data_IF_648154283631
#
_entry.id   IF_648154283631
#
_cell.length_a   1.000
_cell.length_b   1.000
_cell.length_c   1.000
_cell.angle_alpha   90.00
_cell.angle_beta   90.00
_cell.angle_gamma   90.00
#
_symmetry.space_group_name_H-M   'P 1'
#
loop_
_entity.id
_entity.type
_entity.pdbx_description
1 polymer ?
#
# COMPACT_ATOMS: atom_id res chain seq x y z
N UNK A 1 24.92 -19.42 47.13
CA UNK A 1 23.79 -19.96 46.62
C UNK A 1 22.55 -19.10 46.38
N UNK A 2 21.84 -19.12 44.99
CA UNK A 2 20.99 -18.55 44.37
C UNK A 2 19.44 -19.19 44.11
N UNK A 3 19.38 -20.42 45.08
CA UNK A 3 17.86 -20.68 45.03
C UNK A 3 16.83 -19.83 45.58
N UNK A 4 16.02 -19.46 44.91
CA UNK A 4 14.48 -18.65 45.41
C UNK A 4 14.60 -17.35 44.98
N UNK A 5 15.59 -16.41 44.62
CA UNK A 5 15.98 -15.33 44.35
C UNK A 5 15.92 -15.22 43.22
N UNK A 6 15.73 -15.53 41.80
CA UNK A 6 15.73 -15.35 40.89
C UNK A 6 14.54 -14.59 40.51
N UNK A 7 14.78 -13.59 39.36
CA UNK A 7 13.71 -12.70 38.86
C UNK A 7 13.66 -10.96 39.48
N UNK A 8 12.33 -10.52 39.55
CA UNK A 8 12.06 -9.36 39.78
C UNK A 8 11.87 -8.59 40.78
N UNK A 9 12.26 -9.93 41.87
CA UNK A 9 12.97 -9.38 43.22
C UNK A 9 13.63 -8.80 43.57
N UNK A 10 14.95 -9.48 42.53
CA UNK A 10 16.29 -8.69 42.82
C UNK A 10 16.45 -7.35 41.99
N UNK A 11 15.15 -6.47 41.62
CA UNK A 11 15.09 -5.35 40.83
C UNK A 11 14.80 -4.21 42.21
N UNK A 12 14.52 -4.86 43.05
CA UNK A 12 14.02 -4.10 43.97
C UNK A 12 14.83 -4.10 45.60
N UNK A 13 15.50 -3.01 45.74
CA UNK A 13 16.66 -2.81 46.87
C UNK A 13 15.87 -3.26 48.05
N UNK A 14 14.94 -3.29 48.58
CA UNK A 14 14.62 -3.68 49.71
C UNK A 14 13.89 -5.28 49.72
N UNK A 15 13.93 -6.36 48.84
CA UNK A 15 13.32 -7.68 48.51
C UNK A 15 14.92 -8.51 48.79
N UNK A 16 16.14 -7.91 48.36
CA UNK A 16 16.75 -8.56 47.55
C UNK A 16 18.56 -8.22 48.65
N UNK A 17 19.11 -9.25 48.89
CA UNK A 17 20.24 -8.83 48.96
C UNK A 17 21.09 -7.82 48.09
N UNK A 18 21.12 -8.77 47.17
CA UNK A 18 21.53 -8.70 45.29
C UNK A 18 20.54 -7.57 45.10
N UNK A 19 20.88 -6.57 44.47
CA UNK A 19 20.26 -5.51 43.76
C UNK A 19 20.92 -4.81 42.02
N UNK A 20 19.79 -4.52 41.45
CA UNK A 20 20.60 -3.67 40.45
C UNK A 20 21.13 -3.04 40.53
N UNK A 21 22.12 -2.39 39.73
CA UNK A 21 22.82 -1.16 39.66
C UNK A 21 23.25 -0.67 38.20
N UNK A 22 22.89 0.05 37.81
CA UNK A 22 22.60 0.59 36.09
C UNK A 22 24.06 1.59 36.21
N UNK A 23 24.43 2.23 37.29
CA UNK A 23 25.42 3.13 37.23
C UNK A 23 27.06 2.46 37.57
N UNK A 24 27.15 1.41 38.08
CA UNK A 24 28.69 0.57 38.29
C UNK A 24 29.55 0.58 37.12
N UNK A 25 30.54 1.56 36.93
CA UNK A 25 31.33 1.64 36.11
C UNK A 25 32.41 1.29 36.54
N UNK A 26 32.74 0.14 37.41
CA UNK A 26 34.26 0.16 37.77
C UNK A 26 34.50 -1.54 38.17
N UNK A 27 35.52 -1.58 36.71
CA UNK A 27 37.02 -2.26 37.15
C UNK A 27 37.33 -3.55 36.96
N UNK A 28 36.33 -4.46 36.75
CA UNK A 28 36.41 -5.90 36.65
C UNK A 28 36.13 -6.33 35.82
N UNK A 29 35.61 -6.27 34.20
CA UNK A 29 35.20 -6.51 33.04
C UNK A 29 36.43 -7.44 32.88
N UNK A 30 36.32 -8.76 32.23
CA UNK A 30 37.22 -9.90 31.84
C UNK A 30 37.68 -8.88 30.57
N UNK A 31 39.03 -8.78 30.07
CA UNK A 31 39.84 -7.78 29.34
C UNK A 31 38.83 -8.01 27.95
N UNK A 32 38.12 -8.51 27.32
CA UNK A 32 37.49 -8.73 26.38
C UNK A 32 36.35 -8.25 26.36
N UNK A 33 35.51 -7.59 26.63
CA UNK A 33 34.21 -7.69 26.48
C UNK A 33 34.02 -5.83 27.29
N UNK A 34 33.61 -5.16 25.97
CA UNK A 34 33.22 -3.91 25.60
C UNK A 34 32.10 -3.62 26.47
N UNK A 35 31.86 -2.76 26.82
CA UNK A 35 29.96 -2.79 28.15
C UNK A 35 29.59 -1.36 27.26
N UNK A 36 28.15 -0.86 27.11
CA UNK A 36 27.73 -0.27 26.80
C UNK A 36 26.03 0.21 27.75
N UNK A 37 25.99 1.71 28.01
CA UNK A 37 24.86 1.50 28.98
C UNK A 37 23.62 2.43 27.72
N UNK A 38 22.67 0.95 27.72
CA UNK A 38 21.37 1.80 27.18
C UNK A 38 20.11 2.33 27.65
N UNK A 39 19.84 3.30 27.13
CA UNK A 39 18.77 4.62 27.21
C UNK A 39 17.63 4.02 26.63
N UNK A 40 16.31 4.43 27.28
CA UNK A 40 15.67 4.90 26.86
C UNK A 40 15.03 5.69 25.70
N UNK A 41 14.39 6.11 25.35
CA UNK A 41 14.06 7.43 23.99
C UNK A 41 14.21 8.63 25.24
N UNK A 42 13.77 8.72 26.37
CA UNK A 42 14.31 10.60 26.87
C UNK A 42 15.42 10.31 27.29
N UNK A 43 16.34 9.30 27.22
CA UNK A 43 18.13 9.63 27.78
C UNK A 43 18.28 8.83 28.60
N UNK A 44 17.17 8.09 29.60
CA UNK A 44 17.11 7.02 30.97
C UNK A 44 17.95 5.99 30.79
N UNK A 45 18.70 6.02 31.74
CA UNK A 45 19.49 4.72 31.88
C UNK A 45 18.23 3.47 31.87
N UNK A 46 18.54 2.28 31.03
CA UNK A 46 17.80 1.30 31.29
C UNK A 46 18.34 -0.50 30.92
N UNK A 47 19.39 -0.47 30.98
CA UNK A 47 20.17 -1.41 31.04
C UNK A 47 21.15 -1.66 30.92
N UNK A 48 22.15 -2.98 30.52
CA UNK A 48 23.82 -2.54 30.24
C UNK A 48 23.85 -3.27 29.04
N UNK A 49 24.80 -3.81 28.10
CA UNK A 49 24.82 -5.06 27.20
C UNK A 49 26.06 -4.76 26.85
N UNK A 50 26.59 -6.39 26.85
CA UNK A 50 28.25 -6.70 26.70
C UNK A 50 28.21 -7.02 25.15
N UNK A 51 29.32 -7.06 24.72
CA UNK A 51 29.65 -7.07 23.11
C UNK A 51 30.95 -8.52 23.10
N UNK A 52 30.64 -9.48 22.27
CA UNK A 52 31.10 -10.23 22.54
C UNK A 52 31.05 -10.33 20.64
N UNK A 53 32.58 -10.72 20.31
CA UNK A 53 33.09 -10.73 19.28
C UNK A 53 33.00 -12.08 18.82
N UNK A 54 32.16 -12.57 17.94
CA UNK A 54 31.99 -13.97 17.27
C UNK A 54 32.50 -13.66 15.61
N UNK A 55 33.84 -14.46 15.31
CA UNK A 55 34.44 -14.23 14.02
C UNK A 55 33.62 -13.08 13.45
N UNK A 56 32.78 -12.08 12.37
CA UNK A 56 32.82 -11.09 11.60
C UNK A 56 31.64 -10.99 12.26
N UNK A 57 31.10 -10.82 12.84
CA UNK A 57 29.98 -10.25 14.03
C UNK A 57 30.49 -9.47 15.13
N UNK A 58 29.95 -8.61 16.31
CA UNK A 58 29.69 -8.51 17.14
C UNK A 58 28.58 -8.93 17.76
N UNK A 59 28.03 -9.95 18.51
CA UNK A 59 27.02 -10.31 19.52
C UNK A 59 26.69 -9.42 20.48
N UNK A 60 25.83 -8.56 20.73
CA UNK A 60 24.91 -7.86 21.78
C UNK A 60 23.94 -8.31 22.59
N UNK A 61 24.65 -9.13 23.77
CA UNK A 61 24.31 -9.13 25.12
C UNK A 61 23.38 -8.65 26.03
N UNK A 62 21.83 -8.53 26.62
CA UNK A 62 21.81 -7.75 27.75
C UNK A 62 21.90 -8.55 28.95
N UNK A 63 22.74 -7.37 29.49
CA UNK A 63 23.10 -8.39 30.94
C UNK A 63 22.34 -7.12 32.30
N UNK A 64 22.42 -7.40 33.26
CA UNK A 64 21.78 -6.20 34.37
C UNK A 64 23.11 -6.99 35.58
N UNK A 65 23.67 -6.20 36.22
CA UNK A 65 24.72 -6.18 36.91
C UNK A 65 24.10 -5.76 38.35
N UNK A 66 24.20 -7.20 39.02
CA UNK A 66 23.38 -7.27 40.33
C UNK A 66 24.93 -7.16 41.27
N UNK A 67 24.29 -6.28 42.72
CA UNK A 67 25.51 -5.58 43.77
C UNK A 67 25.01 -6.21 44.87
N UNK A 68 25.92 -6.21 46.10
CA UNK A 68 25.41 -6.26 47.34
C UNK A 68 26.40 -6.09 48.27
N UNK A 69 26.10 -5.18 49.64
CA UNK A 69 26.76 -4.07 50.19
C UNK A 69 27.53 -4.91 50.53
N UNK A 70 27.99 -6.20 51.12
CA UNK A 70 29.24 -6.84 51.81
C UNK A 70 29.77 -7.85 50.56
N UNK A 71 29.51 -7.17 49.14
CA UNK A 71 30.17 -8.18 48.42
C UNK A 71 30.68 -7.61 47.20
N UNK A 72 32.34 -7.18 47.26
CA UNK A 72 32.95 -5.97 46.84
C UNK A 72 33.25 -6.13 44.93
N UNK A 73 32.41 -6.97 44.48
CA UNK A 73 32.00 -7.44 42.90
C UNK A 73 30.65 -7.40 42.73
N UNK A 74 30.45 -6.90 41.46
CA UNK A 74 29.32 -7.60 40.73
C UNK A 74 29.18 -8.21 39.87
N UNK A 75 27.89 -9.22 40.33
CA UNK A 75 27.83 -10.16 39.23
C UNK A 75 26.80 -9.81 38.12
N UNK A 76 27.83 -10.23 36.88
CA UNK A 76 26.78 -10.01 35.59
C UNK A 76 25.62 -11.12 35.21
N UNK A 77 24.21 -11.11 35.68
CA UNK A 77 23.19 -12.05 34.80
C UNK A 77 22.61 -11.52 33.86
N UNK A 78 22.35 -12.79 33.31
CA UNK A 78 21.69 -12.63 31.99
C UNK A 78 20.23 -12.58 32.45
N UNK A 79 19.44 -11.29 32.41
CA UNK A 79 17.99 -11.18 32.58
C UNK A 79 17.35 -10.48 31.58
N UNK A 80 16.62 -10.76 30.29
CA UNK A 80 16.09 -10.37 29.23
C UNK A 80 14.90 -9.22 29.63
N UNK A 81 15.47 -8.18 29.33
CA UNK A 81 14.67 -6.99 29.79
C UNK A 81 12.85 -6.84 29.48
N UNK A 82 12.27 -6.62 30.34
CA UNK A 82 10.62 -6.57 29.83
C UNK A 82 10.21 -5.80 28.49
N UNK A 83 10.72 -4.67 28.13
CA UNK A 83 11.22 -3.50 27.24
C UNK A 83 12.29 -3.99 26.55
N UNK A 84 12.61 -3.87 24.91
CA UNK A 84 14.15 -3.78 24.59
C UNK A 84 13.91 -2.99 23.58
N UNK A 85 15.03 -2.11 24.11
CA UNK A 85 15.35 -0.93 23.20
C UNK A 85 16.63 -1.27 22.36
N UNK A 86 17.06 -1.10 21.40
CA UNK A 86 17.85 -1.26 20.11
C UNK A 86 19.46 -0.38 20.79
N UNK A 87 20.32 -1.55 20.59
CA UNK A 87 21.34 -1.10 20.51
C UNK A 87 22.21 0.32 19.23
N UNK A 88 22.25 1.16 19.23
CA UNK A 88 22.58 2.10 18.45
C UNK A 88 24.12 2.53 18.35
N UNK A 89 24.46 2.12 16.70
CA UNK A 89 25.79 2.47 15.94
C UNK A 89 25.96 3.18 14.86
N UNK A 90 26.61 4.39 14.66
CA UNK A 90 26.77 4.96 13.84
C UNK A 90 26.22 6.27 13.52
N UNK A 91 26.41 7.40 13.03
CA UNK A 91 25.30 8.84 12.74
C UNK A 91 24.67 8.43 11.73
N UNK A 92 23.15 8.93 12.21
CA UNK A 92 22.31 8.53 10.98
C UNK A 92 22.05 9.51 10.07
N UNK A 93 22.97 9.95 9.12
CA UNK A 93 22.83 10.86 8.13
C UNK A 93 21.51 10.82 6.92
N UNK A 94 21.32 9.91 6.96
CA UNK A 94 20.35 9.35 6.04
C UNK A 94 19.14 9.03 6.09
N UNK A 95 18.23 8.82 7.71
CA UNK A 95 17.34 8.62 7.78
C UNK A 95 16.46 6.96 7.69
N UNK A 96 17.78 6.16 7.56
CA UNK A 96 17.98 4.89 7.47
C UNK A 96 18.05 4.24 8.52
N UNK A 97 17.04 2.89 9.24
CA UNK A 97 17.34 2.38 10.45
C UNK A 97 18.05 0.87 9.92
N UNK A 98 18.96 0.37 9.96
CA UNK A 98 19.39 -1.35 9.67
C UNK A 98 18.71 -1.91 10.59
N UNK A 99 18.22 -2.85 11.13
CA UNK A 99 17.56 -3.40 11.84
C UNK A 99 18.29 -5.04 12.16
N UNK A 100 19.06 -5.25 12.95
CA UNK A 100 19.36 -6.58 12.95
C UNK A 100 19.51 -7.12 14.65
N UNK A 101 19.95 -8.48 14.48
CA UNK A 101 20.01 -9.47 15.57
C UNK A 101 21.73 -9.01 16.29
N UNK A 102 22.64 -8.79 15.48
CA UNK A 102 23.60 -8.32 16.07
C UNK A 102 24.00 -7.85 14.77
N UNK A 103 25.45 -6.81 15.16
CA UNK A 103 26.28 -6.17 13.85
C UNK A 103 27.80 -6.95 13.25
N UNK A 104 27.39 -6.45 11.80
CA UNK A 104 28.33 -6.48 11.35
C UNK A 104 30.18 -6.11 11.69
N UNK A 105 31.02 -7.08 12.03
CA UNK A 105 32.28 -6.74 12.37
C UNK A 105 33.41 -6.09 11.13
N UNK A 106 33.25 -4.81 10.71
CA UNK A 106 34.27 -3.33 9.98
C UNK A 106 33.80 -2.37 10.33
N UNK A 107 34.14 -1.44 8.99
CA UNK A 107 33.91 -0.33 8.43
C UNK A 107 33.08 -0.39 7.99
N UNK A 108 31.85 0.16 8.94
CA UNK A 108 29.91 0.48 8.31
C UNK A 108 30.86 1.50 7.05
N UNK A 109 29.78 2.05 6.89
CA UNK A 109 29.78 2.92 5.99
C UNK A 109 29.70 4.03 6.58
N UNK A 110 30.28 5.51 6.37
CA UNK A 110 29.87 6.36 6.87
C UNK A 110 28.44 7.06 7.13
N UNK A 111 27.98 7.22 7.88
CA UNK A 111 26.45 7.87 7.81
C UNK A 111 25.00 6.87 7.65
N UNK A 112 26.01 5.63 8.05
CA UNK A 112 24.89 4.12 8.21
C UNK A 112 24.33 4.20 10.22
N UNK A 113 23.13 4.31 10.19
CA UNK A 113 22.54 4.32 11.42
C UNK A 113 22.10 2.77 11.39
N UNK A 114 22.59 1.92 12.79
CA UNK A 114 22.69 0.37 13.15
C UNK A 114 21.63 -0.13 14.26
N UNK A 115 20.60 -0.34 14.33
CA UNK A 115 19.84 -1.02 15.32
C UNK A 115 19.89 -2.50 15.80
N UNK A 116 20.92 -2.75 16.91
CA UNK A 116 21.13 -4.25 17.21
C UNK A 116 20.16 -4.67 18.24
N UNK A 117 18.88 -5.63 17.73
CA UNK A 117 18.39 -6.51 18.70
C UNK A 117 18.83 -7.58 19.31
N UNK A 118 19.39 -6.82 20.90
CA UNK A 118 20.18 -8.78 21.30
C UNK A 118 18.97 -9.48 21.90
N UNK A 119 19.33 -11.10 21.63
CA UNK A 119 18.70 -11.42 22.14
C UNK A 119 17.35 -12.61 21.52
N UNK A 120 17.97 -12.33 20.20
CA UNK A 120 17.48 -13.29 18.97
C UNK A 120 15.64 -12.89 19.09
N UNK A 121 14.61 -14.05 17.98
CA UNK A 121 13.52 -14.01 18.27
C UNK A 121 12.93 -13.49 19.50
N UNK A 122 13.52 -14.58 20.20
CA UNK A 122 12.10 -14.73 21.36
C UNK A 122 12.35 -12.52 22.14
N UNK A 123 13.02 -11.76 21.46
CA UNK A 123 13.03 -10.40 22.00
C UNK A 123 12.18 -9.71 20.95
N UNK A 124 11.99 -10.37 20.00
CA UNK A 124 10.89 -9.39 19.03
C UNK A 124 9.73 -8.81 19.33
N UNK A 125 8.90 -10.02 20.37
CA UNK A 125 7.75 -9.32 20.88
C UNK A 125 8.20 -7.99 22.20
N UNK A 126 9.20 -8.15 22.37
CA UNK A 126 9.61 -6.67 23.77
C UNK A 126 9.73 -6.15 23.09
N UNK A 127 10.65 -5.89 21.63
CA UNK A 127 11.03 -4.68 21.03
C UNK A 127 10.36 -3.35 21.35
N UNK A 128 10.61 -1.94 21.56
CA UNK A 128 9.98 -1.13 21.04
C UNK A 128 10.68 0.00 19.86
N UNK A 129 9.04 -0.89 19.59
CA UNK A 129 8.92 -0.34 18.24
C UNK A 129 9.06 1.47 17.19
N UNK A 130 8.04 2.42 18.47
CA UNK A 130 7.89 3.41 18.53
C UNK A 130 9.16 4.25 18.17
N UNK A 131 10.37 4.00 18.57
CA UNK A 131 11.53 4.45 17.97
C UNK A 131 12.25 4.14 16.87
N UNK A 132 11.74 3.03 16.00
CA UNK A 132 11.86 3.14 14.27
C UNK A 132 10.68 3.55 13.66
N UNK A 133 9.85 4.18 13.91
CA UNK A 133 9.06 4.78 13.63
C UNK A 133 9.13 6.14 12.95
N UNK A 134 9.90 6.42 13.75
CA UNK A 134 10.80 8.00 13.20
C UNK A 134 11.76 7.80 11.85
N UNK A 135 12.28 6.39 11.57
CA UNK A 135 12.78 6.32 10.31
C UNK A 135 12.02 6.38 8.90
N UNK A 136 12.18 7.10 7.94
CA UNK A 136 12.10 7.18 6.77
C UNK A 136 11.93 5.85 5.90
N UNK A 137 13.11 5.34 6.01
CA UNK A 137 13.16 3.57 5.67
C UNK A 137 14.03 2.98 6.90
N UNK A 138 13.14 1.49 6.68
CA UNK A 138 13.54 0.62 7.53
C UNK A 138 14.48 -0.59 7.01
N UNK A 139 14.99 -0.96 7.42
CA UNK A 139 15.76 -2.48 6.80
C UNK A 139 16.08 -3.24 7.59
N UNK A 140 15.41 -4.81 7.55
CA UNK A 140 15.67 -5.69 8.35
C UNK A 140 16.73 -6.19 7.73
N UNK A 141 18.30 -6.15 8.61
CA UNK A 141 19.14 -7.67 7.72
C UNK A 141 19.30 -8.52 8.48
N UNK A 142 19.48 -9.33 8.15
CA UNK A 142 19.77 -10.75 8.35
C UNK A 142 21.24 -11.00 7.86
N UNK A 143 22.80 -11.51 9.11
CA UNK A 143 23.53 -12.19 8.52
C UNK A 143 23.83 -13.52 8.16
N UNK A 144 24.47 -13.66 7.04
CA UNK A 144 24.14 -15.12 6.75
C UNK A 144 24.69 -15.86 7.48
N UNK A 145 25.73 -15.72 8.02
CA UNK A 145 26.79 -16.41 8.86
C UNK A 145 26.07 -16.50 10.75
N UNK A 146 24.74 -15.74 10.80
CA UNK A 146 24.13 -15.81 11.76
C UNK A 146 23.29 -17.34 11.88
N UNK A 147 23.23 -18.11 10.00
CA UNK A 147 22.45 -18.70 10.01
C UNK A 147 20.84 -18.80 10.34
N UNK A 148 20.67 -19.95 10.90
CA UNK A 148 19.10 -20.17 11.42
C UNK A 148 18.64 -19.35 12.40
N UNK A 149 19.61 -18.72 13.51
CA UNK A 149 19.23 -17.51 14.32
C UNK A 149 18.71 -16.35 13.83
N UNK A 150 20.08 -15.63 12.70
CA UNK A 150 19.53 -14.55 12.08
C UNK A 150 18.03 -14.51 11.02
N UNK A 151 17.87 -15.93 10.73
CA UNK A 151 16.90 -15.88 9.70
C UNK A 151 15.49 -15.84 10.32
N UNK A 152 15.86 -16.70 12.04
CA UNK A 152 14.37 -16.67 12.72
C UNK A 152 14.14 -15.63 13.56
N UNK A 153 14.98 -14.36 13.62
CA UNK A 153 15.30 -13.35 13.88
C UNK A 153 14.42 -12.30 13.14
N UNK A 154 14.70 -12.13 11.79
CA UNK A 154 14.22 -11.29 10.83
C UNK A 154 13.14 -11.67 10.32
N UNK A 155 13.16 -13.31 10.52
CA UNK A 155 10.95 -13.66 10.37
C UNK A 155 10.21 -13.31 11.09
N UNK A 156 10.72 -13.17 11.99
CA UNK A 156 9.49 -12.90 13.70
C UNK A 156 9.80 -11.37 13.48
N UNK A 157 11.02 -10.47 13.34
CA UNK A 157 10.78 -9.13 13.75
C UNK A 157 9.83 -8.81 12.01
N UNK A 158 9.86 -9.09 10.99
CA UNK A 158 9.23 -9.03 9.70
C UNK A 158 7.55 -8.84 9.89
N UNK A 159 7.19 -10.35 10.62
CA UNK A 159 6.06 -11.00 10.80
C UNK A 159 5.93 -9.35 11.45
N UNK A 160 6.12 -9.27 12.87
CA UNK A 160 5.50 -8.52 13.26
C UNK A 160 5.68 -6.93 12.91
N UNK A 161 6.15 -6.51 12.23
CA UNK A 161 6.56 -4.94 11.06
C UNK A 161 4.80 -5.21 10.24
N UNK A 162 5.06 -6.39 9.63
CA UNK A 162 4.17 -6.40 8.84
C UNK A 162 2.77 -6.50 9.68
N UNK A 163 1.94 -7.11 11.13
CA UNK A 163 1.58 -6.81 11.81
C UNK A 163 1.09 -5.78 12.19
N UNK A 164 1.72 -4.50 12.79
CA UNK A 164 1.85 -3.43 13.24
C UNK A 164 1.44 -2.39 12.33
N UNK A 165 1.66 -2.84 10.57
CA UNK A 165 1.67 -2.20 9.62
C UNK A 165 2.50 -0.91 9.56
N UNK A 166 3.61 -1.10 10.05
CA UNK A 166 5.07 -0.76 9.97
C UNK A 166 5.80 -1.36 8.45
N UNK A 167 5.67 -0.40 7.15
CA UNK A 167 6.83 -0.22 6.15
C UNK A 167 8.35 -0.95 6.33
N UNK A 168 8.60 -1.93 5.42
CA UNK A 168 10.23 -2.44 5.51
C UNK A 168 11.01 -2.88 4.18
N UNK A 169 11.90 -3.01 4.36
CA UNK A 169 12.41 -3.95 2.90
C UNK A 169 13.77 -4.92 4.04
N UNK A 170 13.46 -6.25 3.02
CA UNK A 170 14.39 -6.75 4.06
C UNK A 170 15.63 -7.05 3.22
N UNK A 171 16.77 -7.75 3.63
CA UNK A 171 18.49 -7.52 3.38
C UNK A 171 18.86 -8.89 3.76
N UNK A 172 19.58 -9.48 2.91
CA UNK A 172 20.85 -10.26 3.23
C UNK A 172 22.32 -9.95 2.94
N UNK A 173 22.70 -9.81 4.47
CA UNK A 173 24.37 -9.79 4.51
C UNK A 173 25.26 -11.16 3.98
N UNK A 174 26.07 -11.18 3.04
CA UNK A 174 27.26 -12.27 2.98
C UNK A 174 28.36 -11.44 2.87
N UNK A 175 29.18 -11.78 4.13
CA UNK A 175 30.39 -11.09 4.04
C UNK A 175 30.34 -9.43 3.90
N UNK A 176 30.72 -8.86 2.82
CA UNK A 176 31.02 -7.13 2.53
C UNK A 176 29.38 -7.51 1.50
N UNK A 177 28.63 -8.48 0.89
CA UNK A 177 28.10 -7.76 0.12
C UNK A 177 26.41 -7.82 0.85
N UNK A 178 25.76 -6.69 0.11
CA UNK A 178 24.68 -6.46 1.00
C UNK A 178 23.18 -6.86 -0.15
N UNK A 179 22.29 -7.57 0.03
CA UNK A 179 21.31 -8.07 -1.33
C UNK A 179 19.83 -7.32 -0.68
N UNK A 180 18.91 -6.64 -1.49
CA UNK A 180 17.61 -6.80 -0.87
C UNK A 180 16.97 -7.93 -1.83
N UNK A 181 16.08 -8.40 -0.88
CA UNK A 181 15.27 -9.62 -1.27
C UNK A 181 13.37 -9.02 -1.15
N UNK A 182 13.00 -9.72 -2.23
CA UNK A 182 11.46 -10.07 -2.32
C UNK A 182 11.02 -10.38 -1.14
N UNK A 183 9.57 -10.11 -0.79
CA UNK A 183 9.25 -11.30 0.44
C UNK A 183 8.63 -12.88 0.13
N UNK A 184 8.98 -12.91 -1.81
CA UNK A 184 8.98 -13.98 -2.51
C UNK A 184 10.40 -14.76 -1.94
N UNK A 185 11.64 -14.51 -2.23
CA UNK A 185 12.88 -15.28 -2.11
C UNK A 185 12.62 -15.07 -0.61
N UNK A 186 12.97 -14.27 0.22
CA UNK A 186 13.04 -14.41 1.77
C UNK A 186 12.02 -15.98 2.19
N UNK A 187 10.52 -15.92 2.01
CA UNK A 187 10.02 -16.82 1.92
C UNK A 187 10.34 -18.37 1.81
N UNK A 188 11.33 -18.20 0.50
CA UNK A 188 11.86 -19.76 -0.33
C UNK A 188 13.14 -19.63 1.06
N UNK A 189 14.28 -18.87 1.15
CA UNK A 189 15.12 -18.61 2.38
C UNK A 189 14.76 -19.61 3.88
N UNK A 190 13.14 -19.43 4.46
CA UNK A 190 12.68 -19.50 5.64
C UNK A 190 12.28 -20.82 5.21
N UNK A 191 11.60 -21.30 4.03
CA UNK A 191 11.32 -22.45 3.98
C UNK A 191 13.13 -23.83 3.78
N UNK A 192 13.74 -23.28 2.67
CA UNK A 192 14.96 -23.97 2.91
C UNK A 192 15.49 -24.46 4.17
N UNK A 193 14.93 -23.94 5.20
CA UNK A 193 15.62 -23.97 6.43
C UNK A 193 14.78 -24.35 7.64
N UNK A 194 14.01 -24.81 7.27
CA UNK A 194 12.58 -25.72 7.86
C UNK A 194 11.90 -24.75 8.59
N UNK A 195 11.60 -23.49 8.62
CA UNK A 195 11.04 -22.88 9.14
C UNK A 195 9.15 -22.86 8.59
N UNK A 196 8.36 -22.72 9.32
CA UNK A 196 6.81 -22.33 9.22
C UNK A 196 7.15 -20.94 8.67
N UNK A 197 5.72 -20.67 7.52
CA UNK A 197 5.73 -19.07 7.58
C UNK A 197 4.83 -18.93 8.36
N UNK A 198 5.06 -17.43 8.71
CA UNK A 198 3.85 -17.01 9.46
C UNK A 198 2.76 -16.23 8.82
N UNK A 199 1.58 -16.42 9.22
CA UNK A 199 0.15 -15.56 8.43
C UNK A 199 0.97 -14.12 7.81
N UNK A 200 1.37 -13.71 8.52
CA UNK A 200 1.95 -11.89 8.45
C UNK A 200 2.96 -12.18 6.98
N UNK A 201 3.34 -12.95 6.96
CA UNK A 201 4.21 -12.96 5.59
C UNK A 201 3.86 -14.18 4.46
N UNK A 202 2.58 -14.38 5.01
CA UNK A 202 1.84 -14.87 3.55
C UNK A 202 1.49 -13.64 2.03
N UNK A 203 1.25 -14.47 1.19
CA UNK A 203 1.28 -13.81 -0.35
C UNK A 203 -0.28 -12.95 -0.09
N UNK A 204 -1.37 -13.26 0.90
CA UNK A 204 -2.47 -12.65 1.03
C UNK A 204 -2.86 -12.47 2.84
N UNK A 205 -2.08 -11.53 3.27
CA UNK A 205 -2.41 -11.30 4.38
C UNK A 205 -3.31 -10.13 4.60
N UNK A 206 -4.38 -10.54 5.10
CA UNK A 206 -5.86 -9.81 5.62
C UNK A 206 -5.60 -8.57 6.27
N UNK A 207 -4.92 -8.38 7.21
CA UNK A 207 -4.09 -6.73 7.56
C UNK A 207 -3.63 -5.83 6.22
N UNK A 208 -3.15 -6.78 5.03
CA UNK A 208 -2.60 -5.60 3.90
C UNK A 208 -4.15 -5.38 3.17
N UNK A 209 -4.75 -6.02 3.15
CA UNK A 209 -6.46 -5.72 2.61
C UNK A 209 -6.68 -4.82 3.11
N UNK A 210 -6.66 -4.45 4.50
CA UNK A 210 -7.87 -3.83 5.51
C UNK A 210 -7.23 -2.39 5.50
N UNK A 211 -5.78 -2.47 5.38
CA UNK A 211 -5.00 -1.35 5.21
C UNK A 211 -4.70 -0.44 3.70
N UNK A 212 -5.26 -1.31 2.94
CA UNK A 212 -5.73 -1.00 1.43
C UNK A 212 -6.36 -0.38 1.52
N UNK A 213 -7.91 -0.64 1.77
CA UNK A 213 -9.10 0.03 2.13
C UNK A 213 -9.10 1.65 2.98
N UNK A 214 -7.92 0.63 4.30
CA UNK A 214 -8.03 2.24 5.01
C UNK A 214 -6.92 3.46 4.16
N UNK A 215 -6.34 3.10 3.58
CA UNK A 215 -5.26 4.44 3.50
C UNK A 215 -5.58 4.33 1.51
N UNK A 216 -6.57 4.09 1.14
CA UNK A 216 -6.90 4.14 -0.44
C UNK A 216 -7.55 5.76 -0.24
N UNK A 217 -6.62 6.39 -1.12
CA UNK A 217 -6.62 7.69 -1.32
C UNK A 217 -7.96 8.41 -1.04
N UNK A 218 -8.41 9.53 -0.64
CA UNK A 218 -9.51 9.84 -1.10
C UNK A 218 -10.62 9.73 -1.77
N UNK A 219 -11.52 8.28 -2.09
CA UNK A 219 -12.04 8.40 -3.23
C UNK A 219 -12.78 9.24 -4.12
N UNK A 220 -12.09 9.55 -5.06
CA UNK A 220 -12.70 10.93 -5.53
C UNK A 220 -14.51 10.87 -6.19
N UNK A 221 -14.76 9.83 -6.09
CA UNK A 221 -16.65 9.00 -6.39
C UNK A 221 -16.40 7.61 -5.20
N UNK A 222 -16.72 8.49 -4.26
CA UNK A 222 -17.32 7.22 -3.41
C UNK A 222 -17.49 5.25 -3.58
N UNK A 223 -16.86 4.37 -3.86
CA UNK A 223 -16.96 3.13 -4.11
C UNK A 223 -17.04 3.19 -5.60
N UNK A 224 -16.65 3.59 -6.37
CA UNK A 224 -16.67 3.97 -7.96
C UNK A 224 -15.16 4.10 -8.66
N UNK A 225 -14.10 4.98 -7.81
CA UNK A 225 -13.65 5.69 -8.76
C UNK A 225 -12.35 6.66 -7.55
N UNK A 226 -11.53 5.93 -7.15
CA UNK A 226 -10.19 6.70 -6.71
C UNK A 226 -9.73 7.28 -7.03
N UNK A 227 -8.72 8.35 -6.27
CA UNK A 227 -7.74 9.24 -7.21
C UNK A 227 -6.27 8.39 -7.38
N UNK A 228 -5.88 8.68 -8.91
CA UNK A 228 -5.43 7.72 -9.34
C UNK A 228 -5.86 6.71 -10.55
N UNK A 229 -7.05 5.98 -9.85
CA UNK A 229 -7.75 5.27 -10.55
C UNK A 229 -8.64 5.75 -11.73
N UNK A 230 -8.41 4.40 -13.11
CA UNK A 230 -9.46 4.76 -14.03
C UNK A 230 -9.93 4.04 -14.03
N UNK A 231 -11.97 4.74 -14.67
CA UNK A 231 -12.64 4.05 -14.94
C UNK A 231 -12.87 3.93 -16.73
N UNK A 232 -13.47 3.12 -17.37
CA UNK A 232 -13.65 2.95 -18.81
C UNK A 232 -15.15 3.38 -19.42
N UNK A 233 -15.52 4.28 -20.26
CA UNK A 233 -16.72 3.86 -20.63
C UNK A 233 -16.88 3.35 -22.16
N UNK A 234 -17.14 2.11 -22.45
CA UNK A 234 -17.11 1.38 -23.63
C UNK A 234 -18.08 1.40 -24.68
N UNK A 235 -17.81 2.25 -25.90
CA UNK A 235 -19.25 2.51 -26.30
C UNK A 235 -19.11 2.74 -28.12
N UNK A 236 -20.37 1.24 -28.29
CA UNK A 236 -20.75 0.78 -29.89
C UNK A 236 -20.47 1.75 -30.69
N UNK A 237 -20.70 3.08 -30.77
CA UNK A 237 -20.77 4.44 -31.69
C UNK A 237 -19.71 5.47 -30.87
N UNK A 238 -19.24 6.48 -31.33
CA UNK A 238 -18.93 7.88 -30.83
C UNK A 238 -19.54 8.38 -29.95
N UNK A 239 -19.53 8.95 -28.63
CA UNK A 239 -20.67 9.06 -27.75
C UNK A 239 -20.88 10.38 -28.12
N UNK A 240 -21.90 10.77 -28.00
CA UNK A 240 -22.73 12.17 -28.47
C UNK A 240 -22.27 13.04 -27.29
N UNK A 241 -22.14 14.35 -27.95
CA UNK A 241 -21.55 15.66 -27.00
C UNK A 241 -22.62 16.15 -25.67
N UNK A 242 -24.02 15.73 -25.87
CA UNK A 242 -25.06 15.61 -25.12
C UNK A 242 -24.54 14.38 -23.52
N UNK A 243 -24.14 13.37 -24.11
CA UNK A 243 -24.08 12.43 -22.50
C UNK A 243 -22.50 13.15 -22.11
N UNK A 244 -21.69 13.39 -22.98
CA UNK A 244 -20.60 14.53 -21.71
C UNK A 244 -21.09 15.61 -21.00
N UNK A 245 -21.81 15.83 -21.41
CA UNK A 245 -23.07 16.98 -21.13
C UNK A 245 -23.56 16.59 -19.68
N UNK A 246 -24.26 15.90 -19.76
CA UNK A 246 -25.25 14.98 -18.94
C UNK A 246 -24.08 14.60 -18.10
N UNK A 247 -23.06 13.90 -18.15
CA UNK A 247 -22.06 13.47 -16.88
C UNK A 247 -21.52 14.82 -16.05
N UNK A 248 -21.06 15.62 -16.72
CA UNK A 248 -20.40 16.76 -16.37
C UNK A 248 -21.32 17.35 -15.57
N UNK A 249 -22.44 17.83 -16.03
CA UNK A 249 -23.66 18.44 -14.79
C UNK A 249 -23.76 17.32 -13.89
N UNK A 250 -23.69 15.79 -13.99
CA UNK A 250 -24.26 15.36 -12.74
C UNK A 250 -23.07 14.98 -11.38
N UNK A 251 -21.85 15.07 -12.02
CA UNK A 251 -20.85 14.81 -11.44
C UNK A 251 -20.97 15.44 -9.92
N UNK A 252 -21.01 16.54 -9.68
CA UNK A 252 -21.63 17.41 -8.54
C UNK A 252 -22.57 17.77 -8.14
N UNK A 253 -24.18 16.77 -8.71
CA UNK A 253 -25.48 16.44 -8.16
C UNK A 253 -25.04 14.86 -7.89
N UNK A 254 -24.41 13.93 -8.07
CA UNK A 254 -24.53 12.94 -7.72
C UNK A 254 -25.13 12.06 -9.48
N UNK A 255 -24.49 11.01 -9.66
CA UNK A 255 -24.86 10.52 -11.25
C UNK A 255 -25.88 9.34 -11.14
N UNK A 256 -26.74 9.24 -11.84
CA UNK A 256 -27.59 7.79 -12.22
C UNK A 256 -28.38 7.85 -10.82
N UNK A 257 -29.03 9.03 -10.56
CA UNK A 257 -30.16 8.79 -9.54
C UNK A 257 -29.23 8.50 -7.88
N UNK A 258 -28.51 9.31 -7.68
CA UNK A 258 -27.31 9.86 -6.96
C UNK A 258 -26.17 7.86 -6.44
N UNK A 259 -26.74 7.13 -7.85
CA UNK A 259 -25.76 5.85 -7.23
C UNK A 259 -24.06 5.51 -7.26
N UNK A 260 -23.60 7.16 -7.93
CA UNK A 260 -22.94 7.63 -7.96
C UNK A 260 -23.32 8.74 -6.78
N UNK A 261 -22.38 8.91 -5.54
CA UNK A 261 -21.87 10.34 -5.08
C UNK A 261 -21.47 11.37 -5.72
N UNK A 262 -21.84 12.72 -5.18
CA UNK A 262 -21.60 13.78 -5.77
C UNK A 262 -19.94 14.18 -5.27
N UNK A 263 -19.41 14.29 -6.20
CA UNK A 263 -17.83 15.08 -6.10
C UNK A 263 -17.62 16.41 -5.40
N UNK A 264 -16.17 16.43 -4.79
CA UNK A 264 -15.87 17.74 -4.31
C UNK A 264 -16.46 19.26 -4.81
N UNK A 265 -17.66 19.88 -4.54
CA UNK A 265 -17.71 21.11 -5.42
C UNK A 265 -16.18 21.65 -6.01
N UNK A 266 -15.30 21.81 -5.58
CA UNK A 266 -13.76 22.35 -5.72
C UNK A 266 -13.34 21.30 -6.54
N UNK A 267 -13.57 20.03 -6.58
CA UNK A 267 -13.08 19.54 -7.90
C UNK A 267 -12.41 20.17 -9.06
N UNK A 268 -11.32 20.22 -9.38
CA UNK A 268 -10.89 20.46 -11.24
C UNK A 268 -11.12 19.22 -12.50
N UNK A 269 -12.29 19.48 -13.23
CA UNK A 269 -11.91 18.42 -14.56
C UNK A 269 -11.46 19.09 -15.41
N UNK A 270 -10.75 18.45 -16.18
CA UNK A 270 -10.35 18.33 -17.55
C UNK A 270 -10.66 17.30 -18.30
N UNK A 271 -11.17 18.14 -19.36
CA UNK A 271 -11.74 16.98 -20.32
C UNK A 271 -11.46 17.22 -22.00
N UNK A 272 -10.92 16.41 -22.03
CA UNK A 272 -9.69 16.13 -23.62
C UNK A 272 -11.06 16.21 -24.29
N UNK A 273 -11.94 16.22 -25.66
CA UNK A 273 -12.92 16.28 -26.74
C UNK A 273 -12.08 16.73 -28.19
N UNK A 274 -12.93 16.18 -29.00
CA UNK A 274 -12.44 16.80 -30.21
C UNK A 274 -13.06 18.24 -30.49
N UNK A 275 -12.04 18.59 -31.35
CA UNK A 275 -12.23 19.85 -31.88
C UNK A 275 -13.76 19.92 -32.62
N UNK A 276 -14.71 19.51 -32.73
CA UNK A 276 -15.85 19.20 -33.28
C UNK A 276 -16.96 19.69 -32.78
N UNK A 277 -16.53 19.02 -31.33
CA UNK A 277 -17.72 18.68 -30.54
C UNK A 277 -17.58 20.53 -29.75
N UNK A 278 -16.12 21.14 -29.14
CA UNK A 278 -16.32 22.36 -28.84
C UNK A 278 -17.40 23.42 -29.10
N UNK A 279 -17.42 23.21 -30.65
CA UNK A 279 -18.72 24.26 -31.07
C UNK A 279 -19.81 24.11 -30.57
N UNK A 280 -20.31 22.65 -29.89
CA UNK A 280 -21.33 22.64 -29.79
C UNK A 280 -21.41 22.76 -27.81
N UNK A 281 -20.16 22.69 -27.39
CA UNK A 281 -19.96 23.02 -25.78
C UNK A 281 -20.58 24.76 -25.53
N UNK A 282 -19.57 25.59 -26.72
CA UNK A 282 -20.01 26.45 -26.56
C UNK A 282 -21.02 27.76 -27.04
N UNK A 283 -22.09 26.33 -27.13
CA UNK A 283 -23.91 26.77 -27.31
C UNK A 283 -24.63 26.35 -26.12
N UNK A 284 -24.30 25.16 -25.45
CA UNK A 284 -24.70 24.55 -24.41
C UNK A 284 -25.31 25.40 -22.70
N UNK A 285 -24.62 26.49 -22.91
CA UNK A 285 -25.12 27.66 -21.37
C UNK A 285 -24.29 27.16 -20.32
N UNK A 286 -23.82 26.08 -20.58
CA UNK A 286 -22.29 25.43 -19.16
C UNK A 286 -21.38 25.86 -18.98
N UNK A 287 -21.62 27.06 -18.05
CA UNK A 287 -20.64 27.56 -17.18
C UNK A 287 -20.00 27.07 -16.44
N UNK A 288 -19.05 26.13 -15.98
CA UNK A 288 -18.57 26.32 -14.61
C UNK A 288 -16.88 26.62 -14.73
N UNK A 289 -16.62 26.88 -13.69
CA UNK A 289 -15.39 27.71 -13.44
C UNK A 289 -14.30 26.40 -13.07
N UNK A 290 -15.07 25.34 -12.85
CA UNK A 290 -14.16 23.88 -12.22
C UNK A 290 -13.54 23.14 -13.47
N UNK A 291 -14.39 23.28 -14.48
CA UNK A 291 -14.29 22.62 -15.74
C UNK A 291 -13.80 22.85 -17.53
N UNK A 292 -12.62 22.60 -17.45
CA UNK A 292 -11.88 23.56 -18.99
C UNK A 292 -12.05 22.62 -19.58
N UNK A 293 -12.21 22.73 -20.78
CA UNK A 293 -12.35 21.49 -22.13
C UNK A 293 -11.29 22.14 -22.93
N UNK A 294 -10.37 20.73 -23.61
CA UNK A 294 -9.41 20.64 -24.31
C UNK A 294 -9.20 20.39 -25.77
N UNK A 295 -8.87 20.70 -26.70
CA UNK A 295 -8.56 19.44 -27.93
C UNK A 295 -7.54 18.90 -27.75
N UNK A 296 -8.09 17.35 -28.55
CA UNK A 296 -7.39 16.30 -28.05
C UNK A 296 -6.81 15.92 -28.54
N UNK A 297 -6.19 16.84 -29.83
CA UNK A 297 -4.92 16.68 -30.99
C UNK A 297 -3.58 17.13 -30.20
N UNK A 298 -3.54 17.07 -28.71
CA UNK A 298 -2.29 17.36 -27.51
C UNK A 298 -1.53 16.60 -27.82
N UNK A 299 -0.23 17.43 -27.65
CA UNK A 299 1.22 16.07 -27.13
C UNK A 299 1.01 16.34 -25.58
N UNK A 300 1.69 15.14 -25.64
CA UNK A 300 1.93 14.62 -24.15
C UNK A 300 2.27 15.56 -23.04
N UNK A 301 2.98 16.08 -23.54
CA UNK A 301 3.73 17.86 -22.57
C UNK A 301 2.77 18.83 -22.36
N UNK A 302 2.17 18.88 -23.84
CA UNK A 302 0.95 19.96 -23.50
C UNK A 302 -0.11 19.59 -22.34
N UNK A 303 -0.10 17.91 -22.21
CA UNK A 303 -1.08 17.11 -21.48
C UNK A 303 -0.69 17.03 -20.22
N UNK A 304 0.74 16.88 -19.77
CA UNK A 304 0.66 17.14 -18.11
C UNK A 304 0.97 18.48 -17.84
N UNK A 305 1.15 19.90 -18.95
CA UNK A 305 0.98 21.04 -18.40
C UNK A 305 -0.56 21.35 -17.66
N UNK A 306 -1.38 21.09 -18.46
CA UNK A 306 -2.99 21.21 -18.13
C UNK A 306 -3.39 20.54 -17.65
N UNK A 307 -3.25 18.76 -17.00
CA UNK A 307 -3.56 17.87 -16.00
C UNK A 307 -3.28 18.30 -14.50
N UNK A 308 -1.78 18.57 -14.57
CA UNK A 308 -1.09 18.93 -12.68
C UNK A 308 -1.91 19.44 -11.73
N UNK A 309 -3.58 19.81 -12.11
CA UNK A 309 -3.98 20.40 -11.07
C UNK A 309 -5.42 20.44 -10.97
N UNK A 310 -5.48 19.23 -11.81
CA UNK A 310 -6.81 18.17 -12.10
C UNK A 310 -6.71 17.64 -11.22
N UNK A 311 -8.43 17.38 -10.47
CA UNK A 311 -8.75 16.25 -9.67
C UNK A 311 -9.17 14.96 -10.52
N UNK A 312 -9.97 15.29 -11.32
CA UNK A 312 -10.22 14.27 -12.75
C UNK A 312 -9.99 14.81 -14.06
N UNK A 313 -9.95 13.96 -14.98
CA UNK A 313 -9.20 14.02 -16.27
C UNK A 313 -9.91 13.28 -17.52
N UNK A 314 -10.78 13.69 -18.18
CA UNK A 314 -12.19 13.05 -19.18
C UNK A 314 -11.24 12.86 -20.30
N UNK A 315 -11.10 11.50 -20.75
CA UNK A 315 -10.44 11.24 -21.82
C UNK A 315 -11.67 11.39 -23.14
N UNK A 316 -12.10 11.77 -23.76
CA UNK A 316 -13.50 11.46 -24.53
C UNK A 316 -13.01 11.95 -25.94
N UNK A 317 -11.54 12.04 -26.24
CA UNK A 317 -11.12 12.73 -27.54
C UNK A 317 -10.83 11.73 -28.71
N UNK A 318 -11.47 11.23 -29.65
CA UNK A 318 -11.29 9.95 -30.97
C UNK A 318 -9.66 10.50 -31.35
N UNK A 319 -9.43 11.61 -31.53
CA UNK A 319 -7.79 12.06 -32.04
C UNK A 319 -6.89 11.49 -30.76
N UNK A 320 -7.19 11.66 -29.38
CA UNK A 320 -6.23 11.54 -28.71
C UNK A 320 -6.16 9.76 -28.40
N UNK A 321 -7.46 9.04 -28.16
CA UNK A 321 -7.40 7.80 -28.12
C UNK A 321 -7.39 6.47 -29.32
N UNK A 322 -7.09 7.72 -30.49
CA UNK A 322 -5.98 6.71 -31.20
C UNK A 322 -5.12 6.19 -31.41
N UNK A 323 -4.47 6.82 -30.86
CA UNK A 323 -3.01 6.44 -30.58
C UNK A 323 -2.38 6.36 -28.83
N UNK A 324 -2.82 4.85 -28.71
CA UNK A 324 -2.61 3.76 -28.14
C UNK A 324 -1.14 4.03 -26.85
N UNK A 325 -0.21 4.52 -27.46
CA UNK A 325 0.93 4.82 -26.64
C UNK A 325 0.90 6.01 -26.16
N UNK A 326 0.01 7.00 -26.94
CA UNK A 326 -0.29 8.26 -25.98
C UNK A 326 -1.02 8.38 -25.25
N UNK A 327 -2.04 7.45 -25.19
CA UNK A 327 -3.21 7.55 -23.91
C UNK A 327 -2.76 6.43 -22.64
N UNK A 328 -1.98 5.61 -22.97
CA UNK A 328 -1.41 5.05 -21.55
C UNK A 328 -0.42 5.88 -21.11
N UNK A 329 0.32 6.71 -21.22
CA UNK A 329 1.20 7.78 -21.40
C UNK A 329 0.29 8.66 -20.43
N UNK A 330 -0.73 9.42 -20.89
CA UNK A 330 -1.13 10.11 -19.67
C UNK A 330 -2.32 9.45 -19.07
N UNK A 331 -2.88 8.33 -19.00
CA UNK A 331 -3.23 7.21 -17.80
C UNK A 331 -2.12 7.16 -17.11
N UNK A 332 -0.99 7.04 -17.23
CA UNK A 332 0.10 6.53 -16.52
C UNK A 332 0.48 7.92 -15.59
N UNK A 333 0.73 8.48 -16.28
CA UNK A 333 0.74 10.36 -15.92
C UNK A 333 0.17 10.40 -14.87
N UNK A 334 -1.10 10.35 -14.78
CA UNK A 334 -2.15 10.58 -13.84
C UNK A 334 -2.26 9.73 -12.80
N UNK A 335 -2.29 8.34 -12.66
CA UNK A 335 -1.55 7.41 -11.44
C UNK A 335 -1.02 7.78 -11.16
N UNK A 336 0.41 8.21 -11.55
CA UNK A 336 1.59 8.43 -10.57
C UNK A 336 1.54 10.10 -10.47
N UNK A 337 0.28 10.51 -9.94
CA UNK A 337 0.18 12.24 -9.57
C UNK A 337 -1.23 11.88 -8.87
N UNK A 338 -2.27 10.43 -8.85
CA UNK A 338 -3.11 10.77 -7.73
C UNK A 338 -4.71 11.70 -8.85
N UNK A 339 -4.07 11.37 -9.81
CA UNK A 339 -5.36 12.01 -10.96
C UNK A 339 -6.55 10.96 -11.17
N UNK A 340 -7.58 11.38 -10.93
CA UNK A 340 -8.61 9.96 -11.63
C UNK A 340 -8.86 10.45 -12.83
N UNK A 341 -8.83 9.48 -13.68
CA UNK A 341 -9.35 9.09 -14.96
C UNK A 341 -10.63 8.22 -15.23
N UNK A 342 -11.64 9.34 -16.21
CA UNK A 342 -12.76 8.81 -16.83
C UNK A 342 -12.17 8.76 -18.54
N UNK A 343 -12.02 7.23 -18.89
CA UNK A 343 -11.56 7.57 -20.60
C UNK A 343 -13.00 7.03 -20.87
N UNK A 344 -13.29 7.87 -21.92
CA UNK A 344 -14.72 7.18 -23.08
C UNK A 344 -14.56 7.33 -24.44
N UNK A 345 -14.74 6.19 -25.32
CA UNK A 345 -14.17 5.82 -26.31
C UNK A 345 -15.17 4.33 -26.93
N UNK A 346 -14.78 4.43 -28.46
CA UNK A 346 -15.40 3.05 -29.05
C UNK A 346 -14.79 1.85 -28.80
N UNK A 347 -15.33 0.97 -28.89
CA UNK A 347 -14.48 -0.56 -28.36
C UNK A 347 -13.17 -0.38 -29.25
N UNK A 348 -13.15 0.03 -30.84
CA UNK A 348 -12.28 0.10 -31.55
C UNK A 348 -10.72 0.98 -31.38
N UNK A 349 -11.26 2.25 -30.49
CA UNK A 349 -10.07 2.97 -29.88
C UNK A 349 -9.87 2.99 -28.58
N UNK A 350 -10.35 2.00 -27.32
CA UNK A 350 -9.75 1.46 -26.21
C UNK A 350 -8.67 0.44 -26.37
N UNK A 351 -7.55 0.83 -26.67
CA UNK A 351 -6.38 0.28 -26.76
C UNK A 351 -5.68 0.58 -25.27
N UNK A 352 -5.85 1.12 -24.14
CA UNK A 352 -5.75 1.15 -22.81
C UNK A 352 -5.45 0.39 -21.99
N UNK A 353 -4.44 -0.15 -21.75
CA UNK A 353 -4.32 -1.56 -20.81
C UNK A 353 -4.62 -1.92 -19.54
N UNK A 354 -5.88 -2.83 -19.97
CA UNK A 354 -7.17 -3.27 -18.74
C UNK A 354 -6.64 -3.08 -17.27
N UNK A 355 -5.39 -3.81 -17.22
CA UNK A 355 -4.59 -4.05 -15.78
C UNK A 355 -4.92 -2.26 -15.07
N UNK A 356 -5.13 -1.30 -16.01
CA UNK A 356 -5.23 0.08 -14.95
C UNK A 356 -6.57 0.43 -14.95
N UNK A 357 -7.50 -0.11 -15.30
CA UNK A 357 -8.95 0.22 -15.61
C UNK A 357 -9.53 -0.48 -14.13
N UNK A 358 -10.15 0.28 -13.11
CA UNK A 358 -10.61 -0.85 -12.05
C UNK A 358 -12.40 -1.01 -12.03
N UNK A 359 -12.80 -0.47 -13.30
CA UNK A 359 -14.86 -0.55 -13.60
C UNK A 359 -14.25 -0.48 -15.50
N UNK A 360 -15.41 -1.15 -15.79
CA UNK A 360 -15.63 -0.87 -17.04
C UNK A 360 -17.14 -0.85 -17.17
N UNK A 361 -17.77 -0.18 -17.98
CA UNK A 361 -19.04 0.09 -18.57
C UNK A 361 -18.85 0.23 -19.30
N UNK A 362 -20.12 -0.36 -20.19
CA UNK A 362 -20.55 -0.54 -21.73
C UNK A 362 -21.54 0.18 -22.06
N UNK A 363 -21.51 1.55 -22.95
CA UNK A 363 -22.64 2.33 -23.22
C UNK A 363 -23.00 1.91 -24.54
N UNK A 364 -24.37 1.77 -24.71
CA UNK A 364 -25.46 1.57 -25.66
C UNK A 364 -26.02 2.65 -26.42
N UNK A 365 -26.40 3.28 -27.42
CA UNK A 365 -26.84 4.34 -27.32
C UNK A 365 -27.78 3.93 -28.94
N UNK A 366 -29.32 4.20 -28.79
CA UNK A 366 -30.00 4.28 -29.51
C UNK A 366 -30.51 5.47 -30.08
N UNK A 367 -30.58 6.19 -31.29
CA UNK A 367 -31.18 7.55 -31.59
C UNK A 367 -32.43 7.24 -31.73
N UNK A 368 -33.18 8.22 -31.50
CA UNK A 368 -34.55 8.81 -32.19
C UNK A 368 -34.51 9.75 -32.14
N UNK A 369 -35.70 10.35 -33.37
CA UNK A 369 -36.01 12.06 -33.63
C UNK A 369 -36.04 12.80 -32.69
N UNK A 370 -36.22 12.77 -31.64
CA UNK A 370 -36.42 13.57 -30.76
C UNK A 370 -35.12 13.35 -29.29
N UNK A 371 -35.16 12.18 -29.13
CA UNK A 371 -34.33 11.34 -27.94
C UNK A 371 -33.23 10.70 -28.17
N UNK A 372 -31.85 10.45 -27.31
CA UNK A 372 -31.23 9.48 -27.71
C UNK A 372 -31.21 8.38 -26.27
N UNK A 373 -31.58 7.20 -26.52
CA UNK A 373 -31.99 6.18 -25.60
C UNK A 373 -30.50 5.92 -25.09
N UNK A 374 -30.33 6.27 -24.08
CA UNK A 374 -28.76 5.65 -23.68
C UNK A 374 -28.77 4.22 -22.52
N UNK A 375 -28.12 3.20 -23.49
CA UNK A 375 -28.17 1.94 -22.17
C UNK A 375 -26.76 1.94 -21.23
N UNK A 376 -26.77 1.96 -20.05
CA UNK A 376 -25.53 1.30 -19.31
C UNK A 376 -25.09 0.56 -19.00
N UNK A 377 -24.78 -0.68 -18.91
CA UNK A 377 -24.07 -1.82 -18.14
C UNK A 377 -22.52 -2.56 -17.88
N UNK A 378 -22.63 -2.68 -16.03
CA UNK A 378 -21.81 -3.40 -15.84
C UNK A 378 -21.68 -4.82 -15.10
N UNK A 379 -21.57 -5.40 -15.18
CA UNK A 379 -21.91 -6.86 -14.72
C UNK A 379 -20.96 -6.79 -14.01
N UNK A 380 -19.52 -6.55 -13.77
CA UNK A 380 -18.96 -6.36 -13.24
C UNK A 380 -19.17 -5.61 -11.57
N UNK A 381 -19.85 -4.28 -12.13
CA UNK A 381 -20.60 -3.83 -10.78
C UNK A 381 -21.76 -4.31 -10.17
N UNK A 382 -22.31 -5.12 -10.79
CA UNK A 382 -23.63 -5.37 -10.54
C UNK A 382 -25.11 -4.09 -11.17
N UNK A 383 -24.91 -3.25 -11.85
CA UNK A 383 -24.61 -2.09 -12.21
C UNK A 383 -25.93 -1.94 -13.72
N UNK A 384 -26.93 -1.64 -14.14
CA UNK A 384 -27.53 -1.47 -15.36
C UNK A 384 -28.36 -0.27 -15.16
N UNK A 385 -28.68 0.63 -16.20
CA UNK A 385 -29.64 1.58 -16.04
C UNK A 385 -29.75 2.27 -17.70
N UNK A 386 -30.95 2.85 -17.91
CA UNK A 386 -31.27 3.14 -19.39
C UNK A 386 -32.18 4.01 -19.10
N UNK A 387 -32.16 5.62 -20.24
CA UNK A 387 -32.42 6.55 -20.03
C UNK A 387 -32.88 7.10 -21.51
N UNK A 388 -33.02 8.44 -21.05
CA UNK A 388 -33.63 9.03 -22.55
C UNK A 388 -32.73 10.68 -22.69
N UNK A 389 -32.20 10.69 -23.47
CA UNK A 389 -31.09 12.03 -23.38
C UNK A 389 -31.76 12.74 -23.88
N UNK A 390 -32.35 14.12 -23.80
CA UNK A 390 -32.29 15.13 -24.57
C UNK A 390 -30.63 16.09 -24.97
N UNK A 391 -31.50 16.82 -26.23
CA UNK A 391 -30.11 17.66 -27.08
C UNK A 391 -29.31 18.80 -26.21
N UNK A 392 -30.43 18.86 -25.22
CA UNK A 392 -29.82 20.24 -23.91
C UNK A 392 -29.10 18.86 -22.94
N UNK A 393 -28.80 18.09 -22.72
CA UNK A 393 -28.33 17.17 -21.80
C UNK A 393 -29.43 17.09 -20.51
N UNK A 394 -31.12 17.16 -21.03
CA UNK A 394 -32.36 16.82 -20.10
C UNK A 394 -31.88 15.18 -20.08
N UNK A 395 -32.55 14.34 -18.86
CA UNK A 395 -32.79 12.94 -18.96
C UNK A 395 -33.92 12.98 -17.94
N UNK A 396 -34.67 12.23 -18.76
CA UNK A 396 -36.10 11.29 -18.48
C UNK A 396 -35.41 9.87 -18.61
N UNK A 397 -36.79 9.06 -18.11
CA UNK A 397 -37.30 7.69 -18.54
C UNK A 397 -35.81 7.13 -17.72
N UNK A 398 -35.64 7.34 -16.48
CA UNK A 398 -34.84 6.49 -15.21
C UNK A 398 -35.38 5.06 -15.68
N UNK A 399 -34.53 3.97 -15.53
CA UNK A 399 -35.17 2.84 -15.65
C UNK A 399 -34.01 1.75 -15.39
N UNK A 400 -34.19 0.83 -14.24
CA UNK A 400 -33.08 0.06 -13.64
C UNK A 400 -33.35 -1.14 -14.79
N UNK A 401 -32.06 -1.90 -15.25
CA UNK A 401 -32.02 -3.13 -15.97
C UNK A 401 -32.31 -4.12 -15.02
N UNK A 402 -32.98 -5.23 -15.68
CA UNK A 402 -33.08 -6.62 -14.69
C UNK A 402 -31.68 -7.21 -14.97
N UNK A 403 -31.56 -7.80 -13.97
CA UNK A 403 -29.54 -8.45 -13.53
C UNK A 403 -29.42 -9.41 -15.15
N UNK A 404 -30.57 -10.15 -15.42
CA UNK A 404 -30.72 -10.92 -16.94
C UNK A 404 -30.37 -10.05 -18.20
N UNK A 405 -30.58 -8.59 -18.02
CA UNK A 405 -30.27 -8.24 -19.24
C UNK A 405 -28.67 -6.94 -19.37
N UNK A 406 -28.34 -7.09 -18.00
CA UNK A 406 -27.17 -6.33 -17.39
C UNK A 406 -26.13 -7.76 -18.05
N UNK A 407 -25.88 -8.74 -17.72
CA UNK A 407 -25.37 -9.67 -18.14
C UNK A 407 -25.29 -10.11 -19.63
N UNK A 408 -26.44 -9.89 -20.69
CA UNK A 408 -26.26 -9.92 -22.14
C UNK A 408 -25.80 -9.00 -22.72
N UNK A 409 -25.93 -7.41 -21.93
CA UNK A 409 -25.21 -6.29 -22.37
C UNK A 409 -23.69 -6.07 -22.34
N UNK A 410 -23.51 -6.84 -21.17
CA UNK A 410 -21.76 -7.11 -21.04
C UNK A 410 -21.22 -8.33 -21.20
N UNK A 411 -21.75 -9.27 -22.07
CA UNK A 411 -21.51 -10.57 -23.18
C UNK A 411 -20.40 -9.96 -24.24
N UNK A 412 -19.34 -10.04 -24.07
CA UNK A 412 -18.46 -9.52 -25.33
C UNK A 412 -18.87 -10.16 -26.60
N UNK A 413 -19.16 -9.46 -27.61
CA UNK A 413 -19.60 -9.75 -28.85
C UNK A 413 -18.63 -10.64 -29.53
N UNK A 414 -19.21 -11.99 -29.90
CA UNK A 414 -18.50 -13.19 -30.25
C UNK A 414 -18.05 -12.78 -32.11
N UNK A 415 -18.30 -11.63 -31.91
CA UNK A 415 -17.16 -11.16 -33.18
C UNK A 415 -15.28 -10.81 -32.94
N UNK A 416 -15.03 -10.48 -31.80
CA UNK A 416 -14.16 -10.48 -31.14
C UNK A 416 -13.18 -11.49 -31.53
N UNK A 417 -12.09 -11.68 -32.27
CA UNK A 417 -11.01 -13.24 -32.68
C UNK A 417 -10.33 -13.13 -31.34
N UNK A 418 -10.72 -14.47 -31.24
CA UNK A 418 -9.43 -15.24 -29.71
C UNK A 418 -8.28 -14.64 -29.32
N UNK A 419 -7.55 -13.68 -28.86
CA UNK A 419 -7.21 -13.45 -28.32
C UNK A 419 -6.48 -12.84 -26.95
N UNK A 420 -6.65 -14.24 -26.25
CA UNK A 420 -6.76 -14.09 -24.53
C UNK A 420 -7.66 -14.24 -23.43
N UNK A 421 -9.10 -13.47 -24.17
CA UNK A 421 -9.95 -13.47 -23.50
C UNK A 421 -10.64 -14.28 -22.92
N UNK A 422 -10.53 -15.79 -23.08
CA UNK A 422 -11.00 -17.03 -22.01
C UNK A 422 -10.51 -16.71 -20.88
N UNK A 423 -8.86 -16.94 -20.92
CA UNK A 423 -8.22 -16.47 -19.90
C UNK A 423 -8.27 -15.32 -18.67
N UNK A 424 -8.27 -14.39 -19.20
CA UNK A 424 -8.80 -13.06 -18.70
C UNK A 424 -10.12 -13.50 -17.79
N UNK A 425 -11.06 -13.74 -18.77
CA UNK A 425 -12.67 -13.69 -18.21
C UNK A 425 -12.60 -15.05 -17.22
N UNK A 426 -12.49 -16.03 -17.33
CA UNK A 426 -12.20 -17.14 -16.29
C UNK A 426 -11.48 -16.53 -14.82
N UNK A 427 -10.40 -16.16 -15.00
CA UNK A 427 -9.61 -15.02 -13.80
C UNK A 427 -10.35 -13.92 -12.82
N UNK A 428 -10.72 -13.39 -13.44
CA UNK A 428 -11.94 -12.31 -13.57
C UNK A 428 -13.23 -12.69 -13.05
N UNK A 429 -13.68 -14.02 -13.52
CA UNK A 429 -14.86 -14.74 -12.68
C UNK A 429 -14.91 -15.18 -11.90
N UNK A 430 -13.56 -16.31 -11.91
CA UNK A 430 -13.26 -16.60 -10.22
C UNK A 430 -12.70 -15.73 -9.14
N UNK A 431 -12.29 -14.87 -9.33
CA UNK A 431 -12.13 -13.19 -8.25
C UNK A 431 -13.36 -12.98 -7.92
N UNK A 432 -14.09 -12.69 -9.28
CA UNK A 432 -15.36 -12.48 -9.12
C UNK A 432 -16.75 -13.26 -7.88
N UNK A 433 -16.23 -14.26 -8.30
CA UNK A 433 -17.30 -15.42 -7.84
C UNK A 433 -16.30 -15.26 -6.06
N UNK A 434 -15.16 -15.29 -5.65
CA UNK A 434 -14.55 -15.03 -4.47
C UNK A 434 -14.88 -13.98 -3.63
N UNK A 435 -15.01 -12.94 -4.17
CA UNK A 435 -15.68 -11.54 -4.09
C UNK A 435 -17.19 -11.85 -3.30
N UNK A 436 -17.64 -12.38 -4.10
CA UNK A 436 -19.35 -12.46 -4.17
C UNK A 436 -19.34 -13.50 -2.39
N UNK A 437 -18.54 -14.73 -2.90
CA UNK A 437 -18.88 -15.12 -1.11
C UNK A 437 -17.90 -14.80 -0.23
N UNK A 438 -17.20 -13.95 -0.39
CA UNK A 438 -16.79 -13.18 1.14
C UNK A 438 -17.66 -12.15 1.63
N UNK A 439 -18.55 -11.44 0.47
CA UNK A 439 -19.46 -10.69 1.03
C UNK A 439 -20.46 -10.85 1.54
N UNK A 440 -21.22 -12.17 0.89
CA UNK A 440 -22.27 -13.08 0.95
C UNK A 440 -21.90 -13.85 2.28
N UNK A 441 -20.84 -14.36 2.69
CA UNK A 441 -20.46 -14.43 4.39
C UNK A 441 -20.50 -13.61 5.31
N UNK A 442 -19.77 -12.41 4.78
CA UNK A 442 -19.94 -10.81 6.10
C UNK A 442 -21.25 -10.46 6.25
N UNK A 443 -22.66 -10.60 5.04
CA UNK A 443 -23.90 -10.54 5.27
C UNK A 443 -24.40 -11.25 5.95
N UNK A 444 -24.12 -12.50 6.24
CA UNK A 444 -24.62 -13.48 6.73
C UNK A 444 -24.07 -13.60 8.62
N UNK A 445 -22.75 -12.86 8.51
CA UNK A 445 -22.60 -12.47 9.97
C UNK A 445 -23.04 -11.36 10.85
N UNK A 446 -23.80 -10.19 9.98
CA UNK A 446 -23.55 -9.13 10.23
C UNK A 446 -25.31 -9.05 10.80
N UNK A 447 -26.13 -9.87 9.99
CA UNK A 447 -27.58 -10.02 10.35
C UNK A 447 -27.83 -11.99 10.74
N UNK A 448 -28.07 -11.59 12.12
CA UNK A 448 -28.39 -13.50 12.44
C UNK A 448 -29.66 -13.55 12.51
#
# INVERSE_FOLDING_TARGET
NLDGLWGSRNTIRNDSNWHENLYFNDAFSDVFTEKQTICNSDGIPTDIVLYSIAGEYISVLPVKQLCRADFPSCRTVYFPPDKIYPVQFGQNDHDIAYLSMSWPKGNLPSGVFWCSYPGGASTVPKMDLSFFRRFRKRMIVFIERQGIEGINFAMSLAARLRRENVDFSIHRLEGCSFSELSLSEFRTVIKKNGFLIPEELSSTYRGDITNLIENSAEALIPGILDRGDCLAFLCDVPVDSGFLLFLLRNLYQGCWDKRWEKIDPCSLIRVWIDSADIRFWKKTEFQSEQVHFLIGNTSFEDFKLNVQKANLAILASSSLLADSTLVNKCVDYCFEHEIAVIVIGTYSEMKVQREKIVSTYRLQQTQNDAWNTITIASAENDFGIKFNLGKDGEVSAIEDLPDGKITVLDAPDERMSNNGFEDAHNILSKLSLERKTEMAREKLLKDP
#
